data_IF_103740568098
#
_entry.id   IF_103740568098
#
_cell.length_a   1.000
_cell.length_b   1.000
_cell.length_c   1.000
_cell.angle_alpha   90.00
_cell.angle_beta   90.00
_cell.angle_gamma   90.00
#
_symmetry.space_group_name_H-M   'P 1'
#
loop_
_entity.id
_entity.type
_entity.pdbx_description
1 polymer ?
#
# COMPACT_ATOMS: atom_id res chain seq x y z
N UNK A 1 -8.11 -20.93 -15.04
CA UNK A 1 -8.19 -19.73 -14.49
C UNK A 1 -9.33 -20.03 -13.17
N UNK A 2 -9.85 -20.52 -12.56
CA UNK A 2 -10.80 -20.70 -11.42
C UNK A 2 -10.92 -19.28 -11.21
N UNK A 3 -12.44 -19.45 -10.89
CA UNK A 3 -12.75 -17.60 -10.55
C UNK A 3 -12.64 -17.63 -8.93
N UNK A 4 -12.15 -16.84 -8.65
CA UNK A 4 -11.94 -16.98 -6.92
C UNK A 4 -13.70 -17.20 -6.29
N UNK A 5 -13.55 -17.27 -4.90
CA UNK A 5 -14.78 -17.13 -4.70
C UNK A 5 -14.95 -15.90 -3.72
N UNK A 6 -16.43 -15.37 -4.15
CA UNK A 6 -16.90 -13.82 -4.18
C UNK A 6 -16.45 -13.33 -2.56
N UNK A 7 -15.61 -12.61 -1.98
CA UNK A 7 -15.49 -12.06 -0.67
C UNK A 7 -16.90 -11.94 0.11
N UNK A 8 -16.69 -12.02 1.20
CA UNK A 8 -18.55 -11.83 2.66
C UNK A 8 -18.21 -10.26 2.74
N UNK A 9 -18.98 -9.72 3.26
CA UNK A 9 -18.85 -8.36 3.99
C UNK A 9 -18.44 -8.70 4.43
N UNK A 10 -18.17 -9.54 5.61
CA UNK A 10 -17.13 -9.33 6.47
C UNK A 10 -15.78 -9.84 6.40
N UNK A 11 -15.17 -10.21 5.53
CA UNK A 11 -14.19 -10.25 5.06
C UNK A 11 -13.18 -8.90 4.35
N UNK A 12 -14.23 -8.53 3.74
CA UNK A 12 -14.18 -7.10 3.28
C UNK A 12 -14.08 -5.96 3.89
N UNK A 13 -15.10 -6.15 5.43
CA UNK A 13 -14.85 -4.92 6.88
C UNK A 13 -13.97 -5.49 7.44
N UNK A 14 -12.91 -6.37 7.16
CA UNK A 14 -11.26 -7.39 8.15
C UNK A 14 -10.29 -6.21 7.22
N UNK A 15 -10.70 -6.14 5.82
CA UNK A 15 -9.70 -5.78 5.33
C UNK A 15 -9.48 -4.03 5.00
N UNK A 16 -11.24 -3.45 5.28
CA UNK A 16 -11.25 -2.03 5.09
C UNK A 16 -10.90 -1.58 6.56
N UNK A 17 -10.43 -2.22 7.87
CA UNK A 17 -10.12 -2.16 8.85
C UNK A 17 -8.53 -2.18 8.95
N UNK A 18 -8.34 -3.01 8.54
CA UNK A 18 -6.88 -3.26 8.36
C UNK A 18 -5.86 -2.27 7.89
N UNK A 19 -6.75 -1.69 6.76
CA UNK A 19 -6.26 -0.84 5.56
C UNK A 19 -6.52 0.92 6.77
N UNK A 20 -6.77 1.05 7.51
CA UNK A 20 -7.79 2.28 8.24
C UNK A 20 -6.79 2.11 9.35
N UNK A 21 -6.24 1.12 10.04
CA UNK A 21 -5.55 0.82 11.55
C UNK A 21 -3.99 0.94 10.70
N UNK A 22 -4.06 1.17 9.72
CA UNK A 22 -1.90 1.03 9.11
C UNK A 22 -1.70 2.92 8.89
N UNK A 23 -0.64 3.22 9.18
CA UNK A 23 -0.31 4.61 8.99
C UNK A 23 -0.95 5.28 7.89
N UNK A 24 -1.78 6.46 8.17
CA UNK A 24 -2.02 7.97 7.06
C UNK A 24 -1.10 7.98 6.01
N UNK A 25 -2.28 7.74 4.67
CA UNK A 25 -1.23 8.11 3.87
C UNK A 25 -1.20 9.66 3.61
N UNK A 26 -0.92 10.04 2.04
CA UNK A 26 -0.18 9.45 1.24
C UNK A 26 1.20 8.76 1.62
N UNK A 27 1.55 8.15 1.23
CA UNK A 27 2.98 7.19 1.27
C UNK A 27 3.75 7.19 0.00
N UNK A 28 5.10 7.79 0.26
CA UNK A 28 5.76 7.76 -1.13
C UNK A 28 6.91 6.72 -0.78
N UNK A 29 7.53 6.51 -2.24
CA UNK A 29 9.63 5.93 -2.14
C UNK A 29 9.75 6.78 -1.79
N UNK A 30 11.22 6.96 -1.17
CA UNK A 30 12.15 7.70 -1.01
C UNK A 30 13.54 6.76 -1.33
N UNK A 31 14.19 7.04 -2.08
CA UNK A 31 15.76 6.62 -2.15
C UNK A 31 16.83 7.03 -1.47
N UNK A 32 17.74 6.80 -0.82
CA UNK A 32 18.06 6.92 0.81
C UNK A 32 19.13 6.47 0.39
N UNK A 33 20.54 6.41 1.38
CA UNK A 33 21.83 5.99 1.48
C UNK A 33 21.80 5.85 2.77
N UNK A 34 22.60 4.69 3.44
CA UNK A 34 22.46 4.15 4.80
C UNK A 34 23.83 4.53 5.46
N UNK A 35 24.30 4.12 6.74
CA UNK A 35 25.27 4.72 7.34
C UNK A 35 26.72 4.34 6.64
N UNK A 36 26.99 4.21 5.45
CA UNK A 36 28.31 3.94 4.38
C UNK A 36 27.73 4.55 3.13
N UNK A 37 27.14 5.06 3.12
CA UNK A 37 26.57 5.64 1.86
C UNK A 37 26.18 4.66 0.47
N UNK A 38 25.62 3.92 1.44
CA UNK A 38 25.13 2.54 0.27
C UNK A 38 23.33 2.82 -0.14
N UNK A 39 23.18 2.49 -0.98
CA UNK A 39 21.26 2.60 -1.32
C UNK A 39 20.62 1.99 -0.36
N UNK A 40 19.45 3.04 0.49
CA UNK A 40 18.17 2.31 0.65
C UNK A 40 16.81 2.83 0.09
N UNK A 41 16.14 2.07 -0.14
CA UNK A 41 15.03 2.18 -0.68
C UNK A 41 13.87 1.62 0.45
N UNK A 42 13.30 3.27 0.43
CA UNK A 42 12.19 3.10 1.52
C UNK A 42 10.51 3.54 1.27
N UNK A 43 9.54 3.09 2.10
CA UNK A 43 8.43 3.39 2.04
C UNK A 43 8.24 5.01 3.41
N UNK A 44 7.49 5.74 3.04
CA UNK A 44 7.62 7.32 3.64
C UNK A 44 6.23 8.18 3.96
N UNK A 45 5.97 8.37 5.01
CA UNK A 45 4.73 9.40 4.74
C UNK A 45 5.55 10.94 4.31
N UNK A 46 6.94 11.57 3.86
CA UNK A 46 7.25 12.45 3.44
C UNK A 46 7.81 11.90 2.03
N UNK A 47 7.46 12.94 1.24
CA UNK A 47 8.40 12.64 -0.53
C UNK A 47 9.44 13.01 -0.20
N UNK A 48 10.26 12.48 -1.70
CA UNK A 48 11.80 12.17 -1.78
C UNK A 48 12.49 13.09 -2.49
N UNK A 49 13.42 13.79 -1.58
CA UNK A 49 14.05 15.09 -1.58
C UNK A 49 14.81 15.01 -3.41
N UNK A 50 15.47 13.49 -3.37
CA UNK A 50 15.86 13.15 -4.54
C UNK A 50 17.50 13.28 -4.20
N UNK A 51 17.68 13.70 -3.37
CA UNK A 51 18.83 14.09 -2.86
C UNK A 51 20.01 12.43 -2.27
N UNK A 52 19.79 11.62 -2.27
CA UNK A 52 19.73 10.21 -1.53
C UNK A 52 20.04 10.73 -0.18
N UNK A 53 19.69 11.44 1.11
CA UNK A 53 19.64 11.94 2.17
C UNK A 53 20.44 10.38 2.92
N UNK A 54 21.09 10.39 3.59
CA UNK A 54 22.08 9.54 4.27
C UNK A 54 21.53 9.86 5.47
N UNK A 55 21.43 8.07 6.84
CA UNK A 55 21.54 8.56 7.69
C UNK A 55 22.41 9.17 8.57
N UNK A 56 22.54 10.10 9.54
CA UNK A 56 21.19 10.12 10.52
C UNK A 56 20.87 11.57 10.08
N UNK A 57 20.88 12.06 8.54
CA UNK A 57 20.44 13.36 8.22
C UNK A 57 18.79 13.45 7.21
N UNK A 58 18.52 12.14 7.62
CA UNK A 58 16.63 12.22 7.46
C UNK A 58 16.34 11.65 9.01
N UNK A 59 14.82 11.72 9.20
CA UNK A 59 14.56 11.33 10.43
C UNK A 59 13.59 10.04 10.23
N UNK A 60 14.31 9.04 10.64
CA UNK A 60 13.58 7.37 10.26
C UNK A 60 12.30 7.22 11.26
N UNK A 61 12.08 8.39 11.86
CA UNK A 61 10.39 8.33 12.23
C UNK A 61 9.78 8.49 11.27
N UNK A 62 9.58 9.20 9.57
CA UNK A 62 9.05 9.24 8.36
C UNK A 62 9.09 7.78 8.22
N UNK A 63 9.30 6.77 8.23
CA UNK A 63 9.54 5.35 6.92
C UNK A 63 8.82 4.57 8.04
N UNK A 64 8.25 4.07 6.97
CA UNK A 64 6.61 2.92 7.21
C UNK A 64 7.35 1.84 7.22
N UNK A 65 7.89 1.54 5.82
CA UNK A 65 8.77 0.15 5.30
C UNK A 65 10.04 0.60 5.04
N UNK A 66 11.33 -0.47 4.84
CA UNK A 66 11.93 -0.30 3.89
C UNK A 66 12.17 -1.96 3.06
N UNK A 67 12.35 -1.82 1.50
CA UNK A 67 12.44 -2.87 0.64
C UNK A 67 13.97 -3.09 0.22
N UNK A 68 15.06 -2.09 0.52
CA UNK A 68 16.33 -2.40 0.40
C UNK A 68 17.00 -1.67 1.48
N UNK A 69 18.16 -2.38 2.27
CA UNK A 69 19.30 -2.12 3.00
C UNK A 69 20.44 -2.42 2.56
N UNK A 70 21.53 -1.90 2.07
CA UNK A 70 22.38 -2.55 1.27
C UNK A 70 24.08 -2.67 2.31
N UNK A 71 23.50 -1.73 3.28
CA UNK A 71 24.69 -1.89 4.31
C UNK A 71 24.38 -2.07 5.60
N UNK A 72 24.78 -2.51 6.57
CA UNK A 72 24.47 -4.40 5.90
C UNK A 72 23.53 -5.18 5.15
N UNK A 73 23.57 -5.41 4.15
CA UNK A 73 22.37 -6.37 3.81
C UNK A 73 21.80 -7.32 4.22
N UNK A 74 20.75 -7.16 5.08
CA UNK A 74 19.60 -7.31 5.86
C UNK A 74 18.32 -7.48 5.31
N UNK A 75 18.01 -6.25 4.51
CA UNK A 75 16.85 -6.10 3.91
C UNK A 75 16.85 -6.25 2.32
N UNK A 76 16.27 -7.11 1.63
CA UNK A 76 16.40 -6.99 0.41
C UNK A 76 16.01 -8.60 -0.16
N UNK A 77 15.27 -8.76 -1.56
CA UNK A 77 14.80 -9.93 -2.04
C UNK A 77 15.80 -10.42 -2.78
N UNK A 78 15.71 -11.70 -3.51
CA UNK A 78 16.66 -12.26 -4.22
C UNK A 78 16.17 -11.81 -5.44
N UNK A 79 15.04 -11.77 -5.93
CA UNK A 79 15.17 -11.22 -7.44
C UNK A 79 15.54 -9.56 -7.65
N UNK A 80 15.71 -9.07 -7.27
CA UNK A 80 15.87 -7.57 -6.92
C UNK A 80 15.18 -6.74 -7.49
N UNK A 81 13.99 -6.89 -7.44
CA UNK A 81 12.27 -6.49 -7.59
C UNK A 81 12.04 -5.40 -5.95
N UNK A 82 13.14 -4.56 -5.56
CA UNK A 82 12.89 -3.64 -3.89
C UNK A 82 12.33 -2.88 -4.54
N UNK A 83 12.29 -2.15 -5.86
CA UNK A 83 11.99 -0.82 -6.40
C UNK A 83 10.51 -1.17 -6.73
N UNK A 84 10.21 -2.10 -7.32
CA UNK A 84 8.60 -2.41 -7.80
C UNK A 84 7.70 -2.95 -6.54
N UNK A 85 8.83 -3.70 -5.23
CA UNK A 85 7.98 -4.00 -4.06
C UNK A 85 7.71 -2.49 -3.08
N UNK A 86 8.49 -1.48 -3.48
CA UNK A 86 8.32 -0.10 -2.78
C UNK A 86 7.19 0.78 -3.63
N UNK A 87 6.74 0.45 -4.85
CA UNK A 87 6.19 1.04 -5.54
C UNK A 87 4.30 0.32 -5.40
N UNK A 88 4.60 -0.61 -5.29
CA UNK A 88 3.35 -1.55 -4.98
C UNK A 88 2.67 -1.16 -3.40
N UNK A 89 3.92 -1.31 -2.24
CA UNK A 89 3.19 -1.20 -0.85
C UNK A 89 3.11 0.56 -0.83
N UNK A 90 3.50 1.59 -1.54
CA UNK A 90 3.37 2.84 -1.21
C UNK A 90 1.98 2.92 -1.78
N UNK A 91 1.70 2.52 -3.08
CA UNK A 91 0.11 2.95 -3.56
C UNK A 91 -0.63 2.01 -3.23
N UNK A 92 -0.56 0.82 -2.56
CA UNK A 92 -1.54 0.13 -1.58
C UNK A 92 -2.39 1.06 -0.88
N UNK A 93 -1.57 1.88 -0.30
CA UNK A 93 -2.36 2.61 1.11
C UNK A 93 -3.70 3.58 0.05
N UNK A 94 -3.43 4.16 -0.83
CA UNK A 94 -4.22 4.67 -1.92
C UNK A 94 -5.43 3.58 -2.32
N UNK A 95 -4.76 3.17 -3.13
CA UNK A 95 -5.69 1.40 -3.74
C UNK A 95 -6.14 0.83 -3.38
N UNK A 96 -6.12 0.33 -1.90
CA UNK A 96 -7.13 -0.62 -0.75
C UNK A 96 -8.38 0.13 -0.70
N UNK A 97 -8.10 1.33 -0.16
CA UNK A 97 -9.76 1.71 -0.02
C UNK A 97 -10.38 2.22 -1.06
N UNK A 98 -10.14 2.58 -2.78
CA UNK A 98 -10.46 2.77 -3.73
C UNK A 98 -10.98 1.45 -4.26
N UNK A 99 -10.32 0.25 -4.31
CA UNK A 99 -10.78 -0.91 -4.64
C UNK A 99 -12.22 -0.92 -3.81
N UNK A 100 -12.01 -1.55 -2.46
CA UNK A 100 -13.23 -1.86 -1.18
C UNK A 100 -14.34 -0.81 -1.64
N UNK A 101 -14.14 0.81 -1.95
CA UNK A 101 -15.56 1.41 -2.03
C UNK A 101 -16.12 0.93 -3.37
N UNK A 102 -14.86 1.11 -4.58
CA UNK A 102 -15.52 0.26 -5.93
C UNK A 102 -16.27 -0.72 -5.54
N UNK A 103 -15.94 -1.96 -4.97
CA UNK A 103 -16.62 -3.22 -4.86
C UNK A 103 -17.83 -3.15 -3.89
N UNK A 104 -17.81 -2.30 -2.61
CA UNK A 104 -19.34 -1.97 -2.16
C UNK A 104 -20.25 -1.40 -3.27
N UNK A 105 -19.50 -0.28 -3.86
CA UNK A 105 -20.81 0.48 -5.43
C UNK A 105 -21.45 -0.97 -5.76
N UNK A 106 -20.39 -1.76 -6.78
CA UNK A 106 -20.80 -2.49 -7.33
C UNK A 106 -22.28 -3.74 -6.94
N UNK A 107 -21.35 -4.03 -5.28
CA UNK A 107 -22.54 -5.13 -4.55
C UNK A 107 -23.80 -4.21 -4.93
N UNK A 108 -24.03 -3.23 -4.57
CA UNK A 108 -25.34 -2.30 -4.25
C UNK A 108 -25.96 -2.20 -5.90
N UNK A 109 -25.16 -2.01 -6.64
CA UNK A 109 -26.27 -2.06 -8.15
C UNK A 109 -26.72 -3.12 -8.73
N UNK A 110 -25.92 -4.07 -7.90
CA UNK A 110 -26.29 -5.46 -8.34
C UNK A 110 -27.38 -6.66 -7.48
N UNK A 111 -27.88 -5.76 -6.23
CA UNK A 111 -28.90 -5.91 -5.35
C UNK A 111 -30.01 -5.60 -6.16
N UNK A 112 -30.99 -6.07 -6.64
CA UNK A 112 -32.60 -5.51 -7.43
C UNK A 112 -33.12 -4.93 -6.62
N UNK A 113 -33.21 -3.86 -7.00
CA UNK A 113 -34.23 -2.58 -6.93
C UNK A 113 -35.47 -3.71 -6.77
N UNK A 114 -36.23 -4.01 -5.46
CA UNK A 114 -37.07 -5.10 -4.76
C UNK A 114 -38.56 -4.36 -6.45
N UNK A 115 -39.06 -5.55 -6.94
CA UNK A 115 -40.34 -5.08 -7.63
C UNK A 115 -41.27 -4.59 -7.43
N UNK A 116 -41.33 -3.77 -7.00
CA UNK A 116 -42.06 -1.98 -6.50
C UNK A 116 -42.42 -1.18 -7.98
N UNK A 117 -42.66 -1.55 -8.98
CA UNK A 117 -43.51 -0.45 -10.10
C UNK A 117 -44.35 -1.28 -10.84
N UNK A 118 -44.50 -1.96 -11.12
CA UNK A 118 -45.42 -2.63 -11.46
C UNK A 118 -47.01 -3.19 -10.89
N UNK A 119 -47.59 -3.00 -10.28
CA UNK A 119 -48.95 -2.64 -9.73
C UNK A 119 -49.59 -1.63 -9.26
N UNK A 120 -49.76 -0.32 -9.93
CA UNK A 120 -50.46 0.51 -9.76
C UNK A 120 -51.59 1.02 -10.91
#
# INVERSE_FOLDING_TARGET
>A
MTTPEPLTDEELAAIEELAEAATPGPWFIRHLDDEVAMSLVAISTVPDTGHGERWPDFDHHEIVAATLIQHPRYVGVADGRWDENAQFIANARQDIPRLIAEIKRLRQLLTPKGHQDLEA
#
